data_IF_092942756394
#
_entry.id   IF_092942756394
#
_cell.length_a   1.000
_cell.length_b   1.000
_cell.length_c   1.000
_cell.angle_alpha   90.00
_cell.angle_beta   90.00
_cell.angle_gamma   90.00
#
_symmetry.space_group_name_H-M   'P 1'
#
loop_
_entity.id
_entity.type
_entity.pdbx_description
1 polymer ?
#
# COMPACT_ATOMS: atom_id res chain seq x y z
N UNK A 1 -36.60 -4.56 -29.99
CA UNK A 1 -36.00 -5.60 -31.00
C UNK A 1 -34.47 -5.87 -30.05
N UNK A 2 -34.48 -7.15 -30.56
CA UNK A 2 -33.22 -7.95 -29.85
C UNK A 2 -32.57 -8.09 -30.85
N UNK A 3 -30.66 -8.00 -30.62
CA UNK A 3 -29.53 -8.37 -31.47
C UNK A 3 -29.03 -9.52 -31.43
N UNK A 4 -29.20 -10.76 -31.42
CA UNK A 4 -28.41 -12.21 -31.59
C UNK A 4 -27.40 -11.70 -32.38
N UNK A 5 -26.02 -12.37 -31.40
CA UNK A 5 -24.87 -12.16 -32.59
C UNK A 5 -23.87 -13.85 -32.32
N UNK A 6 -23.85 -14.50 -33.17
CA UNK A 6 -23.44 -16.00 -32.68
C UNK A 6 -22.29 -15.95 -32.51
N UNK A 7 -21.86 -16.60 -31.69
CA UNK A 7 -20.67 -17.66 -31.30
C UNK A 7 -20.30 -18.43 -32.35
N UNK A 8 -19.18 -18.72 -33.07
CA UNK A 8 -18.37 -19.72 -33.63
C UNK A 8 -17.23 -20.31 -32.81
N UNK A 9 -17.90 -22.12 -33.11
CA UNK A 9 -16.87 -22.78 -32.31
C UNK A 9 -16.23 -23.55 -33.94
N UNK A 10 -14.67 -23.43 -33.11
CA UNK A 10 -13.88 -24.60 -34.39
C UNK A 10 -13.44 -25.80 -33.08
N UNK A 11 -13.76 -27.17 -33.68
CA UNK A 11 -13.14 -28.18 -32.93
C UNK A 11 -11.82 -28.61 -33.95
N UNK A 12 -11.15 -29.32 -32.81
CA UNK A 12 -9.84 -30.41 -33.20
C UNK A 12 -9.96 -31.12 -34.25
N UNK A 13 -8.44 -31.32 -34.90
CA UNK A 13 -8.61 -32.21 -34.81
C UNK A 13 -7.18 -32.72 -35.00
N UNK A 14 -6.49 -34.11 -34.38
CA UNK A 14 -5.62 -35.26 -33.88
C UNK A 14 -4.29 -35.27 -35.26
N UNK A 15 -3.34 -35.79 -34.70
CA UNK A 15 -2.28 -36.60 -35.14
C UNK A 15 -0.75 -36.56 -34.41
N UNK A 16 -0.46 -37.54 -33.65
CA UNK A 16 0.97 -37.65 -33.54
C UNK A 16 1.97 -38.19 -34.59
N UNK A 17 3.26 -37.75 -34.28
CA UNK A 17 4.78 -38.36 -34.43
C UNK A 17 5.59 -37.81 -34.88
N UNK A 18 6.66 -37.87 -33.83
CA UNK A 18 8.16 -37.83 -34.06
C UNK A 18 8.69 -37.45 -32.64
N UNK A 19 8.92 -38.62 -31.58
CA UNK A 19 10.33 -38.68 -30.76
C UNK A 19 11.06 -38.60 -31.78
N UNK A 20 12.06 -37.49 -31.63
CA UNK A 20 13.93 -37.75 -31.82
C UNK A 20 14.43 -36.43 -32.17
N UNK A 21 14.79 -35.81 -30.96
CA UNK A 21 16.11 -35.18 -30.63
C UNK A 21 16.51 -34.87 -29.44
N UNK A 22 17.10 -36.22 -28.67
CA UNK A 22 17.88 -35.78 -27.60
C UNK A 22 19.45 -36.21 -28.60
N UNK A 23 19.84 -34.32 -28.00
CA UNK A 23 20.87 -34.40 -27.88
C UNK A 23 21.31 -32.93 -27.24
N UNK A 24 22.07 -32.73 -26.39
CA UNK A 24 22.99 -31.50 -25.42
C UNK A 24 22.88 -30.52 -25.57
N UNK A 25 22.42 -29.95 -23.92
CA UNK A 25 22.98 -29.24 -23.56
C UNK A 25 22.94 -29.17 -22.26
N UNK A 26 24.23 -29.93 -21.95
CA UNK A 26 25.14 -29.92 -20.65
C UNK A 26 25.27 -28.60 -20.03
N UNK A 27 25.66 -28.14 -19.22
CA UNK A 27 26.21 -27.17 -18.17
C UNK A 27 26.01 -25.33 -18.13
N UNK A 28 24.85 -24.86 -17.35
CA UNK A 28 25.79 -23.52 -16.46
C UNK A 28 24.64 -23.87 -15.17
N UNK A 29 26.22 -24.32 -14.33
CA UNK A 29 25.48 -24.24 -13.08
C UNK A 29 25.25 -22.51 -12.47
N UNK A 30 24.95 -21.84 -12.55
CA UNK A 30 24.59 -20.59 -12.28
C UNK A 30 23.08 -19.52 -12.04
N UNK A 31 22.34 -21.20 -11.97
CA UNK A 31 20.83 -20.01 -12.60
C UNK A 31 19.95 -20.77 -11.23
N UNK A 32 20.68 -21.25 -10.06
CA UNK A 32 20.11 -22.43 -9.04
C UNK A 32 20.14 -21.24 -7.93
N UNK A 33 20.68 -20.83 -7.31
CA UNK A 33 21.28 -20.02 -5.96
C UNK A 33 20.58 -18.96 -5.71
N UNK A 34 19.49 -17.74 -6.47
CA UNK A 34 19.10 -16.61 -6.83
C UNK A 34 17.92 -17.19 -5.95
N UNK A 35 17.08 -18.17 -6.52
CA UNK A 35 16.10 -18.78 -6.48
C UNK A 35 15.57 -18.59 -4.55
N UNK A 36 16.49 -19.29 -3.72
CA UNK A 36 16.50 -19.84 -2.82
C UNK A 36 16.67 -18.89 -1.49
N UNK A 37 17.33 -17.55 -1.85
CA UNK A 37 17.22 -17.25 -0.26
C UNK A 37 16.77 -15.84 -0.45
N UNK A 38 15.68 -15.75 -1.34
CA UNK A 38 14.52 -15.19 -1.07
C UNK A 38 13.61 -15.78 -0.35
N UNK A 39 13.23 -17.35 -1.22
CA UNK A 39 12.61 -17.93 -0.13
C UNK A 39 12.82 -18.13 0.91
N UNK A 40 13.51 -18.27 1.97
CA UNK A 40 13.98 -18.33 3.18
C UNK A 40 13.58 -17.29 4.01
N UNK A 41 13.86 -15.83 3.40
CA UNK A 41 13.90 -14.84 3.86
C UNK A 41 12.53 -14.69 4.28
N UNK A 42 11.33 -14.92 3.09
CA UNK A 42 9.61 -14.60 3.46
C UNK A 42 9.50 -15.64 4.32
N UNK A 43 9.95 -16.94 4.86
CA UNK A 43 9.62 -17.74 5.36
C UNK A 43 9.30 -17.18 7.00
N UNK A 44 10.46 -16.65 6.86
CA UNK A 44 10.73 -15.33 8.68
C UNK A 44 10.01 -14.56 8.96
N UNK A 45 9.56 -13.35 8.07
CA UNK A 45 9.57 -12.00 8.56
C UNK A 45 8.32 -11.68 8.95
N UNK A 46 7.94 -11.18 9.77
CA UNK A 46 6.59 -10.77 10.24
C UNK A 46 5.67 -9.73 9.18
N UNK A 47 6.25 -9.41 8.06
CA UNK A 47 5.84 -8.27 7.16
C UNK A 47 4.37 -8.57 7.06
N UNK A 48 3.41 -8.18 7.36
CA UNK A 48 2.06 -8.42 6.86
C UNK A 48 1.55 -8.50 5.10
N UNK A 49 1.38 -9.91 4.81
CA UNK A 49 1.08 -9.77 3.53
C UNK A 49 1.92 -9.79 2.29
N UNK A 50 3.63 -9.81 2.92
CA UNK A 50 4.30 -10.36 1.96
C UNK A 50 4.81 -12.04 1.05
N UNK A 51 4.01 -12.25 2.10
CA UNK A 51 4.58 -13.51 1.98
C UNK A 51 4.10 -14.70 0.52
N UNK A 52 2.44 -14.57 -0.06
CA UNK A 52 1.89 -14.93 -1.05
C UNK A 52 1.52 -14.82 -2.31
N UNK A 53 2.23 -13.84 -3.01
CA UNK A 53 1.41 -13.10 -4.00
C UNK A 53 2.71 -12.74 -5.25
N UNK A 54 3.44 -13.07 -4.94
CA UNK A 54 4.46 -12.58 -5.75
C UNK A 54 5.26 -13.92 -6.75
N UNK A 55 4.46 -15.02 -6.68
CA UNK A 55 4.55 -16.29 -7.49
C UNK A 55 4.85 -15.44 -9.09
N UNK A 56 4.23 -14.69 -9.47
CA UNK A 56 4.19 -14.11 -10.63
C UNK A 56 5.05 -13.17 -11.19
N UNK A 57 5.64 -12.11 -9.84
CA UNK A 57 6.91 -11.47 -10.63
C UNK A 57 8.46 -11.87 -10.42
N UNK A 58 9.23 -12.05 -11.82
CA UNK A 58 10.29 -12.55 -11.80
C UNK A 58 11.27 -11.42 -12.16
N UNK A 59 11.31 -10.11 -11.54
CA UNK A 59 11.90 -9.19 -11.44
C UNK A 59 11.90 -8.25 -10.26
N UNK A 60 12.79 -8.20 -9.49
CA UNK A 60 12.76 -7.39 -8.31
C UNK A 60 14.33 -6.95 -8.09
N UNK A 61 14.09 -6.17 -7.09
CA UNK A 61 15.68 -4.88 -6.82
C UNK A 61 16.49 -5.75 -6.78
N UNK A 62 16.35 -7.43 -6.60
CA UNK A 62 17.96 -7.95 -6.60
C UNK A 62 17.95 -8.16 -7.63
N UNK A 63 17.99 -7.54 -9.14
CA UNK A 63 18.33 -7.94 -10.15
C UNK A 63 20.05 -6.98 -10.26
N UNK A 64 20.16 -6.07 -9.38
CA UNK A 64 21.00 -5.31 -9.57
C UNK A 64 22.11 -5.17 -8.15
N UNK A 65 22.19 -6.56 -7.58
CA UNK A 65 23.34 -6.09 -6.24
C UNK A 65 24.69 -6.74 -6.72
N UNK A 66 26.07 -5.48 -6.36
CA UNK A 66 26.71 -5.72 -6.98
C UNK A 66 27.59 -7.18 -6.03
N UNK A 67 28.68 -7.79 -6.53
CA UNK A 67 29.35 -9.45 -6.20
C UNK A 67 29.55 -9.06 -4.78
N UNK A 68 30.56 -7.96 -4.22
CA UNK A 68 30.79 -7.04 -2.81
C UNK A 68 29.48 -7.20 -2.13
N UNK A 69 27.96 -7.34 -2.17
CA UNK A 69 27.23 -7.67 -1.36
C UNK A 69 26.73 -8.89 -1.36
N UNK A 70 26.68 -9.70 0.08
CA UNK A 70 25.69 -11.31 -0.21
C UNK A 70 24.63 -10.58 -0.20
N UNK A 71 23.33 -11.56 -0.76
CA UNK A 71 22.49 -11.40 -1.37
C UNK A 71 21.29 -11.68 0.21
N UNK A 72 21.72 -12.78 1.22
CA UNK A 72 20.70 -13.08 1.73
C UNK A 72 20.72 -11.73 2.95
N UNK A 73 21.93 -11.29 3.32
CA UNK A 73 22.16 -10.11 4.08
C UNK A 73 21.23 -9.00 3.77
N UNK A 74 21.48 -8.49 2.27
CA UNK A 74 20.40 -7.59 1.48
C UNK A 74 19.09 -7.96 1.68
N UNK A 75 18.73 -9.25 1.52
CA UNK A 75 17.49 -9.58 2.28
C UNK A 75 16.80 -9.52 3.42
N UNK A 76 17.44 -9.82 4.04
CA UNK A 76 17.14 -9.65 5.69
C UNK A 76 17.11 -8.13 6.17
N UNK A 77 18.10 -7.30 5.43
CA UNK A 77 17.84 -5.84 5.93
C UNK A 77 16.41 -5.48 5.79
N UNK A 78 15.66 -5.93 4.79
CA UNK A 78 14.58 -5.39 4.60
C UNK A 78 13.60 -5.64 5.67
N UNK A 79 13.77 -6.25 6.30
CA UNK A 79 12.94 -6.40 7.91
C UNK A 79 13.20 -5.55 8.93
N UNK A 80 13.89 -3.74 8.45
CA UNK A 80 14.08 -2.51 9.25
C UNK A 80 12.99 -1.90 8.70
N UNK A 81 12.37 -1.93 7.53
CA UNK A 81 10.78 -1.43 6.94
C UNK A 81 9.96 -1.48 8.06
N UNK A 82 9.73 -2.67 8.46
CA UNK A 82 8.58 -3.02 9.72
C UNK A 82 8.98 -1.78 10.91
N UNK A 83 10.13 -1.11 10.92
CA UNK A 83 10.53 -0.26 12.59
C UNK A 83 9.78 1.28 12.05
N UNK A 84 8.98 1.94 10.50
CA UNK A 84 7.81 2.35 10.33
C UNK A 84 6.51 2.25 10.47
N UNK A 85 6.12 1.10 10.27
CA UNK A 85 4.82 0.59 10.25
C UNK A 85 4.26 -0.23 11.09
N UNK A 86 5.17 -0.64 12.39
CA UNK A 86 5.03 -1.76 13.47
C UNK A 86 5.22 -0.97 14.55
N UNK A 87 4.32 -0.76 15.29
CA UNK A 87 4.01 0.03 16.54
C UNK A 87 4.98 -0.86 17.70
N UNK A 88 5.16 -2.30 17.80
CA UNK A 88 5.55 -3.33 18.48
C UNK A 88 7.22 -3.78 17.23
N UNK A 89 7.39 -2.65 16.87
CA UNK A 89 8.80 -3.55 16.10
C UNK A 89 10.01 -3.06 17.43
N UNK A 90 10.69 -4.30 17.61
CA UNK A 90 11.83 -4.67 18.19
C UNK A 90 12.85 -4.79 17.33
N UNK A 91 13.94 -3.85 17.56
CA UNK A 91 15.49 -3.41 15.97
C UNK A 91 16.05 -5.35 16.14
N UNK A 92 15.95 -6.02 14.71
CA UNK A 92 16.66 -7.47 15.17
C UNK A 92 18.26 -6.88 15.77
N UNK A 93 18.76 -8.21 15.94
CA UNK A 93 20.28 -7.79 16.52
C UNK A 93 21.32 -7.71 15.25
N UNK A 94 20.64 -8.25 13.74
CA UNK A 94 22.18 -7.90 13.26
C UNK A 94 21.87 -6.54 12.79
N UNK A 95 22.84 -6.35 11.52
CA UNK A 95 23.39 -4.87 11.31
C UNK A 95 22.71 -4.83 9.70
N UNK A 96 21.93 -5.80 9.34
CA UNK A 96 21.87 -6.29 7.85
C UNK A 96 21.24 -5.05 7.16
N UNK A 97 20.63 -3.83 7.76
CA UNK A 97 19.79 -2.79 7.32
C UNK A 97 21.39 -1.93 6.51
N UNK A 98 22.14 -2.10 6.72
CA UNK A 98 23.53 -1.22 6.21
C UNK A 98 23.90 -1.71 4.80
N UNK A 99 23.79 -2.86 4.74
CA UNK A 99 24.17 -3.63 3.54
C UNK A 99 22.66 -3.11 2.40
N UNK A 100 21.43 -3.19 3.39
CA UNK A 100 20.41 -3.04 1.92
C UNK A 100 20.48 -1.64 1.84
N UNK A 101 20.57 -0.74 2.60
CA UNK A 101 20.63 0.89 2.63
C UNK A 101 21.67 1.35 1.52
N UNK A 102 22.75 0.66 1.74
CA UNK A 102 23.72 1.26 0.19
C UNK A 102 23.60 0.41 -1.15
N UNK A 103 23.24 -0.60 -1.01
CA UNK A 103 22.65 -1.61 -2.24
C UNK A 103 21.70 -0.72 -2.28
N UNK A 104 20.20 -0.32 -2.21
CA UNK A 104 18.94 0.39 -2.66
C UNK A 104 19.80 1.90 -2.86
N UNK A 105 20.65 2.79 -2.22
CA UNK A 105 21.58 3.59 -2.64
C UNK A 105 22.28 3.78 -4.01
N UNK A 106 22.63 2.44 -4.47
CA UNK A 106 23.51 2.48 -5.31
C UNK A 106 23.12 2.00 -6.52
N UNK A 107 21.21 1.76 -6.43
CA UNK A 107 20.20 1.70 -7.59
C UNK A 107 19.16 3.08 -7.90
N UNK A 108 19.41 3.83 -6.83
CA UNK A 108 18.75 5.20 -6.49
C UNK A 108 17.47 5.00 -6.35
N UNK A 109 17.29 3.55 -5.79
CA UNK A 109 15.73 3.17 -5.63
C UNK A 109 15.39 4.19 -3.80
N UNK A 110 14.08 4.17 -4.31
CA UNK A 110 13.85 5.39 -2.34
C UNK A 110 13.66 3.52 -1.71
N UNK A 111 13.51 4.44 -0.43
CA UNK A 111 12.88 3.53 0.57
C UNK A 111 11.31 3.47 0.50
N UNK A 112 10.49 4.38 -0.25
CA UNK A 112 9.10 4.23 -0.84
C UNK A 112 8.98 2.99 -1.71
N UNK A 113 9.62 3.54 -3.03
CA UNK A 113 9.75 2.39 -4.10
C UNK A 113 10.53 0.74 -3.66
N UNK A 114 10.58 0.87 -2.34
CA UNK A 114 11.20 -0.72 -1.84
C UNK A 114 10.42 -0.94 -1.26
N UNK A 115 10.14 -0.42 0.06
CA UNK A 115 8.34 -0.98 0.74
C UNK A 115 7.40 -1.33 -0.49
N UNK A 116 7.32 -0.23 -1.23
CA UNK A 116 6.12 -0.75 -2.32
C UNK A 116 6.30 -2.11 -3.17
N UNK A 117 7.99 -1.98 -3.42
CA UNK A 117 8.35 -3.23 -4.33
C UNK A 117 8.56 -4.79 -3.17
N UNK A 118 8.32 -4.36 -1.62
CA UNK A 118 8.23 -5.69 -1.30
C UNK A 118 7.03 -5.96 -0.84
N UNK A 119 6.29 -5.05 -0.50
CA UNK A 119 4.73 -5.25 0.21
C UNK A 119 4.04 -5.78 -0.92
N UNK A 120 3.10 -6.47 -1.03
CA UNK A 120 1.89 -6.68 -1.77
C UNK A 120 1.54 -5.44 -2.33
N UNK A 121 0.52 -5.75 -3.58
CA UNK A 121 -0.22 -4.71 -4.31
C UNK A 121 -1.58 -4.49 -4.28
N UNK A 122 -1.86 -3.70 -5.08
CA UNK A 122 -3.79 -3.64 -4.58
C UNK A 122 -4.42 -5.36 -5.75
N UNK A 123 -3.59 -5.53 -6.52
CA UNK A 123 -3.98 -6.88 -7.34
C UNK A 123 -3.59 -8.19 -6.84
N UNK A 124 -2.86 -8.15 -5.96
CA UNK A 124 -2.53 -8.84 -4.87
C UNK A 124 -3.40 -9.37 -3.77
N UNK A 125 -4.29 -8.19 -3.12
CA UNK A 125 -5.29 -8.26 -2.35
C UNK A 125 -6.88 -8.31 -2.89
N UNK A 126 -7.05 -7.05 -4.01
CA UNK A 126 -8.78 -6.57 -4.22
C UNK A 126 -8.68 -7.86 -5.85
N UNK A 127 -9.18 -8.64 -6.41
CA UNK A 127 -9.31 -9.10 -7.09
C UNK A 127 -10.36 -8.76 -8.18
N UNK A 128 -11.72 -8.85 -7.17
CA UNK A 128 -12.73 -8.81 -8.27
C UNK A 128 -13.11 -7.27 -7.31
N UNK A 129 -13.77 -6.18 -8.18
CA UNK A 129 -14.78 -5.18 -7.58
C UNK A 129 -16.25 -5.05 -8.54
N UNK A 130 -17.09 -4.60 -7.41
CA UNK A 130 -18.25 -4.15 -7.55
C UNK A 130 -18.97 -2.96 -7.51
N UNK A 131 -19.45 -2.12 -8.03
CA UNK A 131 -20.63 -1.22 -7.46
C UNK A 131 -22.29 -1.29 -7.81
N UNK A 132 -22.45 -1.93 -6.73
CA UNK A 132 -24.00 -2.70 -6.64
C UNK A 132 -23.52 -3.60 -7.30
N UNK A 133 -24.09 -4.42 -8.23
CA UNK A 133 -24.48 -5.11 -9.13
C UNK A 133 -23.56 -5.57 -10.39
N UNK A 134 -22.55 -3.88 -10.48
CA UNK A 134 -21.71 -3.53 -11.79
C UNK A 134 -20.61 -4.00 -11.33
N UNK A 135 -19.60 -5.06 -12.19
CA UNK A 135 -18.76 -5.35 -12.42
C UNK A 135 -17.82 -4.09 -12.93
N UNK A 136 -16.35 -3.91 -12.26
CA UNK A 136 -15.45 -2.65 -12.48
C UNK A 136 -14.18 -3.51 -12.74
N UNK A 137 -12.78 -2.83 -13.70
CA UNK A 137 -11.50 -3.31 -13.10
C UNK A 137 -10.86 -2.87 -11.91
N UNK A 138 -11.04 -3.68 -11.11
CA UNK A 138 -10.14 -3.08 -9.74
C UNK A 138 -8.83 -2.13 -9.62
N UNK A 139 -8.16 -2.06 -10.64
CA UNK A 139 -7.11 -1.35 -11.17
C UNK A 139 -7.06 -1.19 -12.58
N UNK A 140 -7.17 0.40 -12.35
CA UNK A 140 -7.87 0.68 -13.99
C UNK A 140 -7.32 2.33 -13.88
N UNK A 141 -6.45 2.99 -14.65
CA UNK A 141 -6.61 4.33 -14.76
C UNK A 141 -7.85 5.24 -14.87
N UNK A 142 -8.62 4.83 -14.51
CA UNK A 142 -9.80 5.77 -14.81
C UNK A 142 -10.03 6.41 -12.80
N UNK A 143 -10.15 7.48 -12.77
CA UNK A 143 -10.39 8.44 -12.07
C UNK A 143 -11.10 8.09 -10.66
N UNK A 144 -12.22 7.43 -10.61
CA UNK A 144 -13.05 7.23 -9.74
C UNK A 144 -13.77 5.95 -9.47
N UNK A 145 -13.03 4.72 -10.82
CA UNK A 145 -13.84 3.45 -10.11
C UNK A 145 -12.80 2.52 -10.08
N UNK A 146 -11.60 2.80 -9.23
CA UNK A 146 -10.39 2.17 -9.29
C UNK A 146 -10.40 2.15 -7.38
N UNK A 147 -8.88 1.26 -7.21
CA UNK A 147 -8.11 1.09 -6.63
C UNK A 147 -6.72 1.27 -6.94
N UNK A 148 -6.05 2.49 -5.87
CA UNK A 148 -4.81 3.07 -6.32
C UNK A 148 -3.72 2.53 -5.15
N UNK A 149 -2.70 1.95 -5.30
CA UNK A 149 -1.27 1.80 -4.87
C UNK A 149 -1.06 3.30 -3.61
N UNK A 150 -1.05 2.99 -1.99
CA UNK A 150 -1.48 4.46 -1.27
C UNK A 150 -0.90 3.90 -0.28
N UNK A 151 -0.20 4.73 0.85
CA UNK A 151 0.51 4.50 2.07
C UNK A 151 -0.26 4.68 2.74
N UNK A 152 -0.31 4.02 4.26
CA UNK A 152 -1.02 4.14 5.81
C UNK A 152 0.21 4.20 6.59
N UNK A 153 -0.87 4.28 7.86
CA UNK A 153 0.37 4.10 9.02
C UNK A 153 0.87 2.50 9.25
N UNK A 154 -0.03 1.66 8.58
CA UNK A 154 0.42 0.22 8.44
C UNK A 154 1.01 0.20 7.51
N UNK A 155 1.70 0.42 6.40
CA UNK A 155 2.51 0.60 5.74
C UNK A 155 1.93 1.00 3.73
N UNK A 156 2.27 -0.03 2.97
CA UNK A 156 1.80 0.03 1.40
C UNK A 156 0.53 -0.25 1.78
N UNK A 157 -0.87 0.50 1.28
CA UNK A 157 -1.92 -0.05 1.04
C UNK A 157 -3.09 0.29 -0.24
N UNK A 158 -4.38 -0.06 -0.38
CA UNK A 158 -5.22 0.46 -1.29
C UNK A 158 -6.03 1.38 -1.40
N UNK A 159 -6.39 1.80 -1.83
CA UNK A 159 -7.21 3.06 -1.68
C UNK A 159 -8.37 3.66 -2.87
N UNK A 160 -9.55 3.31 -2.71
CA UNK A 160 -10.60 3.48 -3.32
C UNK A 160 -11.08 5.09 -3.10
N UNK A 161 -11.58 5.49 -4.31
CA UNK A 161 -11.90 7.14 -4.07
C UNK A 161 -11.61 7.99 -3.06
N UNK A 162 -9.50 7.61 -3.50
CA UNK A 162 -9.09 8.65 -2.58
C UNK A 162 -8.31 9.52 -3.35
N UNK A 163 -7.92 10.94 -3.65
CA UNK A 163 -7.70 12.20 -3.68
C UNK A 163 -6.57 13.25 -3.09
N UNK A 164 -6.18 12.72 -2.18
CA UNK A 164 -6.08 13.82 -1.11
C UNK A 164 -5.24 15.35 -2.05
N UNK A 165 -4.37 14.87 -3.38
CA UNK A 165 -3.80 16.00 -3.67
C UNK A 165 -4.50 16.98 -4.75
N UNK A 166 -5.70 16.79 -4.89
CA UNK A 166 -6.54 17.06 -6.21
C UNK A 166 -7.44 17.74 -5.42
N UNK A 167 -6.88 19.13 -5.13
CA UNK A 167 -7.91 20.21 -4.62
C UNK A 167 -9.66 20.35 -5.62
N UNK A 168 -9.62 19.98 -6.27
CA UNK A 168 -10.49 19.84 -7.73
C UNK A 168 -11.71 18.53 -7.95
N UNK A 169 -10.79 17.69 -7.35
CA UNK A 169 -10.91 16.22 -7.06
C UNK A 169 -12.70 16.66 -6.33
N UNK A 170 -13.69 15.95 -7.24
CA UNK A 170 -14.98 15.63 -6.60
C UNK A 170 -15.09 13.86 -6.32
N UNK A 171 -15.10 13.90 -4.87
CA UNK A 171 -15.27 11.84 -4.59
C UNK A 171 -16.28 11.62 -5.39
N UNK A 172 -16.53 10.45 -5.54
CA UNK A 172 -17.33 9.24 -5.85
C UNK A 172 -18.16 8.95 -5.01
N UNK A 173 -19.60 9.55 -5.75
CA UNK A 173 -20.54 8.99 -4.23
C UNK A 173 -21.90 7.96 -4.77
N UNK A 174 -22.05 7.62 -3.74
CA UNK A 174 -23.62 7.06 -3.84
C UNK A 174 -24.81 7.81 -3.77
N UNK A 175 -25.51 7.33 -4.26
CA UNK A 175 -26.59 7.79 -4.52
C UNK A 175 -28.17 7.09 -4.05
N UNK A 176 -27.79 6.39 -3.40
CA UNK A 176 -28.86 5.14 -2.80
C UNK A 176 -28.03 4.88 -1.56
N UNK A 177 -28.98 3.79 -0.67
CA UNK A 177 -28.48 3.28 0.71
C UNK A 177 -28.39 1.67 0.31
N UNK A 178 -27.56 1.11 1.40
CA UNK A 178 -27.82 -0.12 1.22
C UNK A 178 -26.70 -0.84 0.47
N UNK A 179 -27.08 -2.31 0.45
CA UNK A 179 -26.09 -3.23 -0.01
C UNK A 179 -25.61 -2.47 -1.55
N UNK A 180 -26.75 -2.91 -2.38
CA UNK A 180 -26.80 -2.24 -4.35
C UNK A 180 -26.47 -0.64 -4.24
N UNK A 181 -25.87 0.10 -3.41
CA UNK A 181 -25.43 1.12 -3.38
C UNK A 181 -23.68 1.28 -2.71
N UNK A 182 -23.44 0.24 -2.71
CA UNK A 182 -21.61 0.32 -1.97
C UNK A 182 -20.79 -0.16 -3.15
N UNK A 183 -19.41 -0.20 -2.38
CA UNK A 183 -18.34 -0.67 -2.76
C UNK A 183 -18.06 -2.17 -2.33
N UNK A 184 -18.34 -3.83 -3.44
CA UNK A 184 -18.42 -4.85 -2.61
C UNK A 184 -17.01 -5.15 -3.75
N UNK A 185 -16.16 -6.36 -2.54
CA UNK A 185 -15.00 -6.41 -3.27
C UNK A 185 -14.46 -7.84 -2.96
N UNK A 186 -14.29 -8.93 -3.86
CA UNK A 186 -13.58 -10.66 -3.43
C UNK A 186 -12.00 -9.68 -3.28
N UNK A 187 -12.18 -10.05 -2.25
CA UNK A 187 -10.12 -10.26 -1.69
C UNK A 187 -9.45 -12.03 -1.57
N UNK A 188 -8.02 -12.02 -1.64
CA UNK A 188 -7.34 -13.04 -1.47
C UNK A 188 -6.56 -12.22 -0.01
N UNK A 189 -7.13 -12.79 0.56
CA UNK A 189 -5.65 -12.99 2.18
C UNK A 189 -3.95 -13.19 1.53
N UNK A 190 -3.03 -12.78 1.55
CA UNK A 190 -1.79 -12.67 1.55
C UNK A 190 -1.07 -14.20 2.31
N UNK A 191 -1.45 -14.66 3.05
CA UNK A 191 -1.23 -15.47 4.12
C UNK A 191 -1.40 -16.59 3.70
N UNK A 192 -0.96 -18.34 3.10
CA UNK A 192 -1.44 -19.76 3.83
C UNK A 192 -1.57 -20.14 5.03
N UNK A 193 -0.36 -19.67 5.74
CA UNK A 193 0.23 -20.03 6.80
C UNK A 193 -0.69 -19.15 8.16
N UNK A 194 -1.31 -18.24 8.26
CA UNK A 194 -1.69 -17.90 9.32
C UNK A 194 -3.46 -17.24 8.86
N UNK A 195 -4.44 -18.31 9.04
CA UNK A 195 -5.47 -17.99 8.96
C UNK A 195 -6.19 -17.10 9.61
N UNK A 196 -5.63 -16.45 10.86
CA UNK A 196 -5.96 -16.04 11.44
C UNK A 196 -5.87 -14.22 11.71
N UNK A 197 -5.32 -14.16 10.29
CA UNK A 197 -5.21 -12.18 9.79
C UNK A 197 -6.39 -12.68 8.73
N UNK A 198 -6.33 -11.41 8.58
CA UNK A 198 -7.51 -10.65 7.43
C UNK A 198 -7.21 -9.23 6.73
N UNK A 199 -8.05 -8.91 6.21
CA UNK A 199 -7.94 -7.60 5.23
C UNK A 199 -8.33 -6.46 6.36
N UNK A 200 -7.62 -5.82 6.82
CA UNK A 200 -7.61 -4.72 7.57
C UNK A 200 -8.18 -3.61 6.65
N UNK A 201 -9.81 -3.16 6.73
CA UNK A 201 -10.47 -2.31 6.03
C UNK A 201 -10.23 -0.68 6.59
N UNK A 202 -9.70 0.32 6.26
CA UNK A 202 -9.78 1.59 6.91
C UNK A 202 -10.52 2.37 6.57
N UNK A 203 -11.62 3.02 6.93
CA UNK A 203 -12.54 4.26 6.45
C UNK A 203 -11.98 5.12 6.80
N UNK A 204 -11.75 6.05 5.90
CA UNK A 204 -11.55 7.59 6.23
C UNK A 204 -12.35 9.22 5.35
N UNK A 205 -11.60 9.97 5.43
CA UNK A 205 -12.60 11.20 4.24
C UNK A 205 -11.72 10.60 2.55
N UNK A 206 -11.79 11.36 1.77
CA UNK A 206 -11.55 11.07 0.52
C UNK A 206 -10.08 12.17 0.46
N UNK A 207 -10.44 13.02 1.24
CA UNK A 207 -9.25 13.97 0.96
C UNK A 207 -8.11 13.72 2.23
N UNK A 208 -8.38 12.78 3.54
CA UNK A 208 -7.97 12.71 4.73
C UNK A 208 -6.70 11.90 4.65
N UNK A 209 -5.48 11.97 4.86
CA UNK A 209 -4.66 10.38 4.80
C UNK A 209 -4.77 9.81 5.77
N UNK A 210 -4.68 8.48 5.52
CA UNK A 210 -5.01 7.87 6.79
C UNK A 210 -3.60 7.31 7.67
N UNK A 211 -4.34 7.53 8.87
CA UNK A 211 -3.81 7.84 9.93
C UNK A 211 -4.58 6.73 11.43
N UNK A 212 -3.57 6.44 12.35
CA UNK A 212 -3.96 5.72 13.45
C UNK A 212 -5.62 6.00 14.36
N UNK A 213 -6.05 7.29 14.02
CA UNK A 213 -7.05 7.61 14.34
C UNK A 213 -8.15 7.33 12.97
N UNK A 214 -8.00 6.51 12.32
CA UNK A 214 -8.97 6.21 11.58
C UNK A 214 -9.87 5.28 11.49
N UNK A 215 -11.03 5.02 11.35
CA UNK A 215 -11.94 3.66 11.95
C UNK A 215 -11.48 2.41 11.10
N UNK A 216 -11.13 1.44 11.49
CA UNK A 216 -10.47 -0.02 11.06
C UNK A 216 -11.35 -0.73 11.31
N UNK A 217 -11.82 -1.53 10.87
CA UNK A 217 -12.18 -2.96 10.48
C UNK A 217 -11.56 -3.95 10.13
N UNK A 218 -11.15 -5.71 10.67
CA UNK A 218 -10.92 -6.55 10.18
C UNK A 218 -11.86 -7.67 9.82
N UNK A 219 -11.59 -8.14 8.05
CA UNK A 219 -12.45 -8.96 7.66
C UNK A 219 -11.54 -10.01 7.84
N UNK A 220 -11.83 -11.47 8.33
CA UNK A 220 -11.58 -12.30 8.53
C UNK A 220 -11.28 -12.97 7.14
N UNK A 221 -10.73 -13.66 6.36
CA UNK A 221 -10.71 -14.83 5.48
C UNK A 221 -11.90 -15.58 5.34
N UNK A 222 -12.09 -16.42 4.40
CA UNK A 222 -13.25 -17.56 4.01
C UNK A 222 -14.45 -16.83 4.59
N UNK A 223 -14.80 -15.74 4.77
CA UNK A 223 -16.25 -14.80 5.14
C UNK A 223 -16.59 -13.67 4.12
N UNK A 224 -18.02 -13.79 4.35
CA UNK A 224 -18.57 -12.23 3.42
C UNK A 224 -18.73 -11.88 4.93
N UNK A 225 -18.46 -10.37 4.77
CA UNK A 225 -18.54 -8.95 5.75
C UNK A 225 -19.22 -8.31 4.67
N UNK A 226 -20.46 -7.90 6.05
CA UNK A 226 -20.97 -6.56 5.63
C UNK A 226 -20.51 -5.35 6.57
N UNK A 227 -19.67 -4.02 5.93
CA UNK A 227 -19.15 -3.04 7.00
C UNK A 227 -20.10 -2.18 6.37
N UNK A 228 -21.51 -1.57 7.35
CA UNK A 228 -21.96 0.08 7.10
C UNK A 228 -20.89 0.81 7.43
N UNK A 229 -21.29 1.76 6.65
CA UNK A 229 -20.57 3.08 7.28
C UNK A 229 -21.78 4.24 7.66
N UNK A 230 -21.67 4.98 8.68
CA UNK A 230 -22.26 5.71 8.81
C UNK A 230 -21.54 7.49 9.20
N UNK A 231 -21.01 8.22 8.30
CA UNK A 231 -20.57 9.37 8.23
C UNK A 231 -20.89 10.09 9.21
N UNK A 232 -20.48 10.47 9.79
CA UNK A 232 -20.69 12.00 11.61
C UNK A 232 -19.99 13.11 10.42
N UNK A 233 -20.92 13.63 10.52
CA UNK A 233 -20.18 15.55 10.07
C UNK A 233 -20.70 16.73 11.08
N UNK A 234 -19.73 17.24 11.70
CA UNK A 234 -19.63 18.44 12.40
C UNK A 234 -19.24 19.64 12.27
N UNK A 235 -20.51 20.38 11.71
CA UNK A 235 -20.11 21.76 11.80
C UNK A 235 -20.84 22.71 12.61
N UNK A 236 -20.19 24.18 12.66
CA UNK A 236 -20.74 24.92 13.13
C UNK A 236 -22.09 26.11 12.74
N UNK A 237 -22.82 26.31 13.73
CA UNK A 237 -23.68 27.60 12.66
C UNK A 237 -22.80 28.74 12.03
N UNK A 238 -23.15 28.93 10.98
CA UNK A 238 -23.13 30.35 10.58
C UNK A 238 -22.35 31.55 11.33
N UNK A 239 -23.46 31.44 12.37
CA UNK A 239 -23.59 32.92 13.41
C UNK A 239 -22.77 32.48 14.07
N UNK A 240 -21.38 31.35 14.41
CA UNK A 240 -20.38 31.21 15.24
C UNK A 240 -19.09 31.22 14.13
N UNK A 241 -19.22 30.82 13.37
CA UNK A 241 -18.37 31.10 12.20
C UNK A 241 -18.25 32.62 11.60
N UNK A 242 -18.70 33.57 12.01
CA UNK A 242 -18.71 34.76 11.77
C UNK A 242 -18.26 35.43 13.45
N UNK A 243 -18.11 35.08 14.31
CA UNK A 243 -17.11 35.20 15.43
C UNK A 243 -16.21 35.67 15.08
N UNK A 244 -14.68 36.30 15.58
CA UNK A 244 -13.68 35.98 15.46
C UNK A 244 -12.79 34.78 16.04
N UNK A 245 -11.78 34.54 14.97
CA UNK A 245 -10.93 33.05 15.73
C UNK A 245 -10.74 33.08 17.34
N UNK A 246 -10.38 34.26 18.15
CA UNK A 246 -10.47 34.09 19.13
C UNK A 246 -11.58 33.91 20.26
N UNK A 247 -12.79 33.67 19.43
CA UNK A 247 -14.01 33.95 20.19
C UNK A 247 -14.52 32.37 20.32
N UNK A 248 -14.20 31.68 19.12
CA UNK A 248 -14.81 30.65 18.31
C UNK A 248 -14.16 29.75 18.46
N UNK A 249 -12.77 29.93 18.96
CA UNK A 249 -11.53 28.74 19.44
C UNK A 249 -11.34 27.60 18.74
N UNK A 250 -11.79 27.91 16.98
CA UNK A 250 -11.39 26.41 15.55
C UNK A 250 -11.60 27.86 14.24
N UNK A 251 -10.83 27.04 13.57
CA UNK A 251 -10.17 27.67 12.57
C UNK A 251 -10.97 26.81 11.32
N UNK A 252 -11.24 28.29 10.58
CA UNK A 252 -11.69 27.31 8.72
C UNK A 252 -10.92 27.94 8.10
N UNK A 253 -11.11 27.49 6.75
CA UNK A 253 -10.35 27.42 5.36
C UNK A 253 -9.79 29.31 5.06
N UNK A 254 -10.76 30.04 5.57
CA UNK A 254 -10.23 31.72 5.08
C UNK A 254 -9.35 32.22 6.13
N UNK A 255 -9.59 31.61 8.01
CA UNK A 255 -8.54 31.90 8.72
C UNK A 255 -6.77 31.31 8.17
N UNK A 256 -6.65 30.61 7.83
CA UNK A 256 -5.38 29.99 6.96
C UNK A 256 -5.09 30.09 5.71
N UNK A 257 -6.31 30.87 5.25
CA UNK A 257 -5.93 30.86 3.77
C UNK A 257 -5.64 29.60 2.90
N UNK A 258 -5.99 28.92 3.32
CA UNK A 258 -6.31 27.22 2.49
C UNK A 258 -7.68 26.75 1.88
N UNK A 259 -7.57 26.89 0.06
CA UNK A 259 -8.37 26.16 -0.11
C UNK A 259 -9.91 25.24 0.91
N UNK A 260 -8.94 24.02 0.83
CA UNK A 260 -9.70 23.63 1.99
C UNK A 260 -9.06 22.39 2.92
N UNK A 261 -9.48 23.42 4.44
CA UNK A 261 -8.67 23.48 5.61
C UNK A 261 -9.34 22.43 5.96
N UNK A 262 -8.85 21.40 6.79
CA UNK A 262 -9.09 20.02 7.52
C UNK A 262 -8.14 20.00 8.83
N UNK A 263 -8.78 19.89 10.13
CA UNK A 263 -8.17 19.79 11.04
C UNK A 263 -7.11 18.56 11.10
N UNK A 264 -7.71 16.98 10.52
CA UNK A 264 -7.08 16.20 10.34
C UNK A 264 -5.55 16.25 9.22
N UNK A 265 -5.64 17.02 8.71
CA UNK A 265 -4.36 17.22 7.53
C UNK A 265 -3.48 18.14 8.13
N UNK A 266 -3.72 19.24 8.87
CA UNK A 266 -3.00 20.39 10.00
C UNK A 266 -2.34 19.29 11.40
N UNK A 267 -3.02 18.33 11.52
CA UNK A 267 -2.55 17.51 13.00
C UNK A 267 -1.05 16.65 12.24
N UNK A 268 -1.93 16.12 10.57
CA UNK A 268 -0.74 15.71 10.13
C UNK A 268 0.85 16.39 9.96
N UNK A 269 0.19 17.21 9.24
CA UNK A 269 1.37 18.25 9.02
C UNK A 269 2.44 18.70 9.97
N UNK A 270 1.50 18.79 11.28
CA UNK A 270 2.55 18.82 12.25
C UNK A 270 2.98 17.70 12.68
N UNK A 271 3.06 16.67 12.49
CA UNK A 271 3.34 15.97 12.87
C UNK A 271 4.70 15.42 12.06
N UNK A 272 4.43 15.62 11.15
CA UNK A 272 5.51 15.17 9.45
C UNK A 272 6.57 16.31 9.80
N UNK A 273 6.18 17.69 10.08
CA UNK A 273 7.16 18.76 10.71
C UNK A 273 7.94 18.52 12.11
N UNK A 274 7.80 17.93 13.01
CA UNK A 274 8.05 17.51 14.28
C UNK A 274 8.92 16.07 14.28
N UNK A 275 8.65 15.11 13.30
CA UNK A 275 9.50 13.99 12.67
C UNK A 275 10.75 14.25 12.09
N UNK A 276 10.46 15.78 10.87
CA UNK A 276 11.68 16.06 9.89
C UNK A 276 12.29 16.92 10.78
N UNK A 277 11.64 17.98 11.92
CA UNK A 277 12.79 18.63 13.04
C UNK A 277 13.81 17.67 13.50
N UNK A 278 13.12 16.47 14.12
CA UNK A 278 13.95 15.51 15.19
C UNK A 278 14.95 14.64 14.36
N UNK A 279 14.11 14.33 13.38
CA UNK A 279 15.16 12.92 12.70
C UNK A 279 15.58 13.36 11.60
N UNK A 280 15.68 14.58 10.85
CA UNK A 280 16.41 15.20 9.88
C UNK A 280 15.94 14.56 8.33
N UNK A 281 14.83 14.01 8.55
CA UNK A 281 14.26 12.85 6.85
C UNK A 281 12.34 13.17 7.05
N UNK A 282 11.75 13.13 6.04
CA UNK A 282 10.79 12.51 5.72
C UNK A 282 10.51 11.51 5.91
N UNK A 283 9.39 10.60 6.30
CA UNK A 283 8.90 9.48 6.43
C UNK A 283 8.43 8.81 5.42
N UNK A 284 8.24 7.87 4.48
CA UNK A 284 8.10 7.43 2.90
C UNK A 284 6.63 7.26 3.58
N UNK A 285 5.64 7.03 4.37
CA UNK A 285 4.48 6.46 4.94
C UNK A 285 4.06 8.18 4.86
N UNK A 286 4.32 9.24 4.81
CA UNK A 286 3.75 10.44 5.35
C UNK A 286 3.89 11.62 4.11
N UNK A 287 2.73 12.29 3.95
CA UNK A 287 2.75 13.33 2.74
C UNK A 287 3.77 14.21 2.80
N UNK A 288 4.32 14.48 1.84
CA UNK A 288 5.46 15.71 1.75
C UNK A 288 4.67 17.00 1.65
N UNK A 289 4.87 17.55 3.33
CA UNK A 289 3.66 18.60 3.31
C UNK A 289 4.43 19.82 3.01
N UNK A 290 5.91 20.04 2.77
CA UNK A 290 6.99 21.06 1.94
C UNK A 290 8.48 21.23 2.11
N UNK A 291 9.06 21.92 1.42
CA UNK A 291 10.58 21.51 1.36
C UNK A 291 11.00 20.14 0.76
N UNK A 292 12.40 20.79 0.26
CA UNK A 292 13.09 19.19 -0.27
C UNK A 292 13.63 18.92 0.94
N UNK A 293 13.10 17.85 1.77
CA UNK A 293 13.31 17.19 2.64
C UNK A 293 13.56 15.81 2.32
N UNK A 294 14.89 15.09 3.14
CA UNK A 294 15.26 13.88 2.49
C UNK A 294 14.07 12.74 2.56
N UNK A 295 14.13 11.82 2.12
CA UNK A 295 13.66 10.76 2.47
C UNK A 295 13.85 10.17 3.38
N UNK A 296 13.12 9.85 4.75
CA UNK A 296 14.11 8.75 5.53
C UNK A 296 14.89 7.53 5.06
N UNK A 297 15.96 6.85 5.14
CA UNK A 297 16.65 5.62 4.85
C UNK A 297 16.36 4.80 5.91
N UNK A 298 17.10 3.75 5.80
CA UNK A 298 17.15 2.61 6.62
C UNK A 298 17.47 2.55 7.90
N UNK A 299 18.93 3.38 8.14
CA UNK A 299 19.39 3.98 9.45
C UNK A 299 18.51 4.58 9.86
N UNK A 300 17.93 5.61 9.25
CA UNK A 300 16.97 6.71 9.84
C UNK A 300 15.53 5.91 10.62
N UNK A 301 15.38 4.69 10.40
CA UNK A 301 14.91 4.03 10.98
C UNK A 301 14.81 3.86 12.82
N UNK A 302 15.88 3.89 12.89
CA UNK A 302 15.93 3.72 15.02
C UNK A 302 16.16 5.27 15.39
N UNK A 303 16.11 6.45 14.89
CA UNK A 303 15.57 7.56 15.11
C UNK A 303 13.84 8.06 14.83
N UNK A 304 13.63 7.48 13.95
CA UNK A 304 11.72 7.23 14.29
C UNK A 304 11.21 6.70 15.39
N UNK A 305 11.81 4.87 15.27
CA UNK A 305 11.12 4.19 16.30
C UNK A 305 11.78 4.07 17.72
N UNK A 306 12.62 5.04 17.76
CA UNK A 306 12.54 5.59 19.24
C UNK A 306 11.75 6.79 19.70
N UNK A 307 11.75 7.60 18.79
CA UNK A 307 11.00 8.74 19.69
C UNK A 307 9.51 8.78 18.65
N UNK A 308 8.77 8.26 17.50
CA UNK A 308 7.63 8.30 17.22
C UNK A 308 7.31 6.57 16.85
N UNK A 309 7.20 5.31 17.16
CA UNK A 309 7.01 4.35 17.49
C UNK A 309 6.39 3.84 18.50
#
# INVERSE_FOLDING_TARGET
>A
MAHNVKWMSKRSASGSSRQRLLHRWRSHPLKLAIVNTFWEYTERTKVSGMWLLRRNRTQGLSSNIPAEYDADEVAAGFEFLNAFTDQSYVAPSHESYKATDAVLRLNNVSIWEAAMAVSPGCADFVKRCFWGYSEFQCNQSHEYLSFIPTTAYLGPCCSFNYNPRNASFVPFSANIFGMDGGLTIIGSEGSEHNLSTGLIVLVHHPMDYVTETSASVTITARSESFVEISPTVQSSSIEVLELSESKRDCLISDDVNLRNYRQAACLLACQTAAIAKRCGCHLYLLPIVSGHVKECNLNDTFCYSKNYA
#
